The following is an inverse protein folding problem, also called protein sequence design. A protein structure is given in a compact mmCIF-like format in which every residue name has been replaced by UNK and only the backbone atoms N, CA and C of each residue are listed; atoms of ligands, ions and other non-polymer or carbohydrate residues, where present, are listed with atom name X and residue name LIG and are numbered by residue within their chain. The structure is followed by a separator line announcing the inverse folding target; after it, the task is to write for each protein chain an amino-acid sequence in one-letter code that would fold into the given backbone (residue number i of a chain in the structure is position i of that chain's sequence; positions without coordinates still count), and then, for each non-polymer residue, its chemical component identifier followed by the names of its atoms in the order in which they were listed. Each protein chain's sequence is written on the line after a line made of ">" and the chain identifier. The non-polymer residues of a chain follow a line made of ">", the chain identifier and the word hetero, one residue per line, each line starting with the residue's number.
data_IF_651657023297
#
_entry.id   IF_651657023297
#
_cell.length_a   1.000
_cell.length_b   1.000
_cell.length_c   1.000
_cell.angle_alpha   90.00
_cell.angle_beta   90.00
_cell.angle_gamma   90.00
#
_symmetry.space_group_name_H-M   'P 1'
#
loop_
_entity.id
_entity.type
_entity.pdbx_description
1 polymer ?
#
# COMPACT_ATOMS: atom_id res chain seq x y z
N UNK A 1 -16.55 25.88 34.22
CA UNK A 1 -16.62 27.29 34.23
C UNK A 1 -16.41 27.94 32.63
N UNK A 2 -17.23 28.72 32.72
CA UNK A 2 -17.39 29.21 31.05
C UNK A 2 -16.84 30.50 30.92
N UNK A 3 -16.14 31.07 30.09
CA UNK A 3 -15.36 31.97 29.60
C UNK A 3 -15.68 32.04 27.99
N UNK A 4 -17.09 33.14 27.83
CA UNK A 4 -17.31 33.77 26.77
C UNK A 4 -16.23 35.17 26.66
N UNK A 5 -15.92 34.55 24.82
CA UNK A 5 -14.75 36.03 24.65
C UNK A 5 -15.43 36.00 22.87
N UNK A 6 -16.11 36.89 22.41
CA UNK A 6 -17.00 37.39 21.90
C UNK A 6 -15.61 38.83 21.27
N UNK A 7 -14.89 38.50 19.77
CA UNK A 7 -14.08 39.49 19.65
C UNK A 7 -15.37 40.11 18.15
N UNK A 8 -15.39 41.00 17.93
CA UNK A 8 -15.91 41.47 17.09
C UNK A 8 -14.49 42.02 15.76
N UNK A 9 -15.28 41.65 14.58
CA UNK A 9 -14.17 42.13 13.48
C UNK A 9 -14.94 42.62 12.62
N UNK A 10 -14.51 44.22 12.85
CA UNK A 10 -14.81 45.14 11.80
C UNK A 10 -14.43 45.10 10.65
N UNK A 11 -15.61 44.93 9.44
CA UNK A 11 -15.39 44.62 7.88
C UNK A 11 -15.34 46.41 7.66
N UNK A 12 -14.64 46.82 6.96
CA UNK A 12 -13.91 47.82 6.36
C UNK A 12 -15.22 47.94 4.78
N UNK A 13 -15.18 49.37 4.64
CA UNK A 13 -16.30 49.83 3.59
C UNK A 13 -15.88 49.63 2.41
N UNK A 14 -16.91 49.38 1.12
CA UNK A 14 -16.31 49.03 0.05
C UNK A 14 -16.40 50.56 -0.49
N UNK A 15 -15.38 50.89 -1.09
CA UNK A 15 -14.78 52.06 -1.72
C UNK A 15 -15.08 51.88 -3.11
N UNK A 16 -15.96 52.81 -3.96
CA UNK A 16 -15.88 52.71 -5.32
C UNK A 16 -15.47 53.53 -6.09
N UNK A 17 -14.58 52.47 -6.85
CA UNK A 17 -13.70 53.70 -7.74
C UNK A 17 -14.07 53.68 -9.23
N UNK A 18 -14.72 54.19 -10.04
CA UNK A 18 -14.89 54.26 -11.49
C UNK A 18 -13.57 54.62 -12.31
N UNK A 19 -13.09 53.59 -13.00
CA UNK A 19 -12.24 53.93 -13.59
C UNK A 19 -12.39 53.02 -15.11
N UNK A 20 -12.80 53.69 -15.91
CA UNK A 20 -13.54 53.37 -17.55
C UNK A 20 -11.88 53.00 -18.05
N UNK A 21 -11.06 52.37 -17.88
CA UNK A 21 -10.03 52.24 -19.45
C UNK A 21 -10.72 51.50 -20.61
N UNK A 22 -10.78 52.62 -21.75
CA UNK A 22 -11.42 51.77 -22.92
C UNK A 22 -9.81 51.30 -23.59
N UNK A 23 -9.68 49.47 -23.58
CA UNK A 23 -8.79 49.55 -24.62
C UNK A 23 -9.82 49.36 -25.71
N UNK A 24 -9.29 49.89 -26.88
CA UNK A 24 -9.50 50.19 -28.39
C UNK A 24 -8.01 49.29 -29.01
N UNK A 25 -8.45 47.72 -29.34
CA UNK A 25 -7.73 47.39 -30.11
C UNK A 25 -8.27 45.98 -30.45
N UNK A 26 -8.31 46.84 -32.08
CA UNK A 26 -8.56 46.11 -33.24
C UNK A 26 -8.29 44.47 -33.64
N UNK A 27 -8.07 43.64 -33.24
CA UNK A 27 -7.40 42.58 -33.52
C UNK A 27 -8.60 41.66 -34.69
N UNK A 28 -7.84 42.02 -36.14
CA UNK A 28 -8.88 41.01 -37.23
C UNK A 28 -7.53 40.03 -37.09
N UNK A 29 -8.23 39.03 -36.79
CA UNK A 29 -7.51 37.48 -36.38
C UNK A 29 -8.61 36.29 -36.41
N UNK A 30 -8.69 35.80 -37.45
CA UNK A 30 -9.65 34.60 -37.61
C UNK A 30 -9.17 33.28 -36.82
N UNK A 31 -10.51 33.24 -35.24
CA UNK A 31 -9.80 32.51 -34.68
C UNK A 31 -10.88 31.09 -35.18
N UNK A 32 -9.74 29.92 -35.16
CA UNK A 32 -10.09 28.34 -35.89
C UNK A 32 -10.64 27.65 -34.61
N UNK A 33 -12.07 26.99 -34.21
CA UNK A 33 -12.49 26.53 -33.72
C UNK A 33 -12.04 25.35 -33.95
N UNK A 34 -11.35 24.49 -33.44
CA UNK A 34 -10.95 23.37 -33.49
C UNK A 34 -12.33 22.30 -32.77
N UNK A 35 -12.80 21.58 -33.54
CA UNK A 35 -13.38 20.16 -33.06
C UNK A 35 -12.90 19.17 -32.33
N UNK A 36 -12.40 19.40 -31.19
CA UNK A 36 -12.18 18.00 -29.85
C UNK A 36 -12.61 18.40 -28.50
N UNK A 37 -13.75 18.55 -28.33
CA UNK A 37 -14.65 18.48 -27.29
C UNK A 37 -15.65 18.38 -27.12
N UNK A 38 -16.70 17.52 -27.32
CA UNK A 38 -17.89 17.41 -27.39
C UNK A 38 -18.03 16.13 -26.20
N UNK A 39 -17.41 16.37 -25.02
CA UNK A 39 -18.06 15.53 -23.80
C UNK A 39 -16.90 16.21 -22.25
N UNK A 40 -16.86 17.48 -21.97
CA UNK A 40 -16.52 18.16 -20.64
C UNK A 40 -16.86 19.22 -20.65
N UNK A 41 -18.13 19.64 -21.05
CA UNK A 41 -18.50 21.06 -20.93
C UNK A 41 -19.06 21.28 -19.69
N UNK A 42 -18.20 22.22 -18.66
CA UNK A 42 -19.43 22.81 -17.72
C UNK A 42 -17.95 23.64 -16.40
N UNK A 43 -16.45 23.39 -16.79
CA UNK A 43 -15.94 24.01 -15.78
C UNK A 43 -14.40 24.97 -16.34
N UNK A 44 -14.23 24.08 -17.74
CA UNK A 44 -12.71 25.09 -18.25
C UNK A 44 -12.49 25.74 -19.59
N UNK A 45 -12.61 27.02 -19.71
CA UNK A 45 -12.65 27.21 -21.13
C UNK A 45 -11.32 27.74 -21.28
N UNK A 46 -10.44 26.74 -21.77
CA UNK A 46 -9.14 27.22 -22.54
C UNK A 46 -9.10 28.03 -24.03
N UNK A 47 -8.99 28.99 -23.85
CA UNK A 47 -8.50 29.75 -25.09
C UNK A 47 -7.36 29.61 -26.06
N UNK A 48 -7.16 29.18 -26.91
CA UNK A 48 -6.03 28.93 -27.61
C UNK A 48 -5.50 29.92 -28.67
N UNK A 49 -4.31 30.61 -28.58
CA UNK A 49 -4.18 32.24 -29.47
C UNK A 49 -2.72 31.51 -29.95
N UNK A 50 -2.92 31.95 -31.06
CA UNK A 50 -1.52 31.49 -31.68
C UNK A 50 -1.21 33.03 -32.64
N UNK A 51 0.16 33.29 -32.10
CA UNK A 51 0.43 34.57 -32.37
C UNK A 51 1.54 34.51 -33.64
N UNK A 52 1.76 35.68 -34.45
CA UNK A 52 2.22 35.70 -36.13
C UNK A 52 3.54 35.27 -36.31
N UNK A 53 4.24 35.22 -34.94
CA UNK A 53 5.65 34.37 -34.69
C UNK A 53 5.73 32.97 -35.12
N UNK A 54 4.66 32.17 -34.89
CA UNK A 54 4.44 30.72 -34.32
C UNK A 54 4.64 30.45 -33.25
N UNK A 55 4.77 31.07 -31.68
CA UNK A 55 4.87 30.71 -30.74
C UNK A 55 4.02 30.74 -30.05
N UNK A 56 3.31 28.65 -29.60
CA UNK A 56 2.35 28.45 -28.80
C UNK A 56 1.96 29.07 -27.48
N UNK A 57 1.62 29.70 -27.45
CA UNK A 57 1.09 29.85 -25.85
C UNK A 57 -0.47 29.71 -25.26
N UNK A 58 -0.21 29.10 -23.67
CA UNK A 58 -1.28 28.25 -23.29
C UNK A 58 -1.78 29.75 -22.27
N UNK A 59 -3.30 29.96 -22.54
CA UNK A 59 -3.92 30.66 -21.22
C UNK A 59 -4.75 29.91 -20.11
N UNK A 60 -4.00 29.78 -19.03
CA UNK A 60 -5.00 29.01 -18.29
C UNK A 60 -4.97 30.55 -16.99
N UNK A 61 -6.06 30.50 -16.18
CA UNK A 61 -6.71 31.43 -15.33
C UNK A 61 -5.61 33.10 -15.70
N UNK A 62 -5.94 33.42 -16.98
CA UNK A 62 -5.09 34.71 -17.03
C UNK A 62 -4.31 35.17 -16.55
N UNK A 63 -3.10 33.76 -16.33
CA UNK A 63 -1.43 34.12 -16.69
C UNK A 63 -1.08 33.58 -17.72
N UNK A 64 -0.33 34.38 -18.48
CA UNK A 64 0.81 34.29 -19.52
C UNK A 64 1.58 33.37 -19.22
N UNK A 65 1.97 31.90 -19.76
CA UNK A 65 3.38 31.16 -19.50
C UNK A 65 3.74 31.71 -20.99
N UNK A 66 5.27 32.08 -20.27
CA UNK A 66 6.22 32.37 -21.64
C UNK A 66 6.84 30.85 -21.73
N UNK A 67 6.81 30.43 -22.96
CA UNK A 67 7.07 29.14 -22.66
C UNK A 67 9.04 29.34 -23.05
N UNK A 68 9.61 30.35 -22.30
CA UNK A 68 10.97 30.48 -22.52
C UNK A 68 11.68 30.06 -21.30
N UNK A 69 11.49 29.48 -20.16
CA UNK A 69 11.49 29.29 -19.15
C UNK A 69 11.58 27.72 -19.38
N UNK A 70 12.44 26.67 -19.79
CA UNK A 70 12.58 25.35 -19.57
C UNK A 70 12.79 24.43 -18.45
N UNK A 71 13.66 25.66 -17.81
CA UNK A 71 13.84 25.30 -16.35
C UNK A 71 12.60 25.07 -15.12
N UNK A 72 11.37 25.41 -15.90
CA UNK A 72 10.34 25.27 -14.32
C UNK A 72 9.79 23.60 -14.44
N UNK A 73 9.51 23.37 -15.94
CA UNK A 73 9.50 22.10 -16.71
C UNK A 73 10.42 20.94 -16.10
N UNK A 74 11.12 21.14 -15.93
CA UNK A 74 12.40 20.08 -15.51
C UNK A 74 12.56 19.58 -14.46
N UNK A 75 11.80 20.16 -13.16
CA UNK A 75 12.67 19.79 -11.91
C UNK A 75 11.61 18.52 -11.28
N UNK A 76 12.03 17.38 -11.34
CA UNK A 76 11.91 16.26 -10.80
C UNK A 76 10.93 16.90 -9.08
N UNK A 77 9.98 16.93 -8.98
CA UNK A 77 9.24 17.50 -7.86
C UNK A 77 8.98 16.22 -7.01
N UNK A 78 9.05 14.79 -7.41
CA UNK A 78 8.85 13.27 -6.83
C UNK A 78 10.07 13.41 -5.59
N UNK A 79 9.39 13.02 -4.37
CA UNK A 79 10.24 12.86 -3.26
C UNK A 79 11.73 12.50 -3.51
N UNK A 80 12.82 12.69 -2.81
CA UNK A 80 14.22 12.31 -3.03
C UNK A 80 14.28 11.34 -1.87
N UNK A 81 14.49 11.74 -0.30
CA UNK A 81 14.68 11.28 0.44
C UNK A 81 13.74 10.84 1.15
N UNK A 82 13.43 8.98 1.00
CA UNK A 82 12.52 8.76 1.63
C UNK A 82 12.74 7.89 2.88
N UNK A 83 11.61 7.76 3.88
CA UNK A 83 12.34 6.71 4.91
C UNK A 83 10.96 6.10 4.71
N UNK A 84 11.32 4.63 4.94
CA UNK A 84 10.59 3.25 5.02
C UNK A 84 10.45 3.16 6.80
N UNK A 85 8.99 3.25 7.06
CA UNK A 85 8.82 2.37 8.53
C UNK A 85 8.24 1.18 8.45
N UNK A 86 7.85 0.41 7.25
CA UNK A 86 7.55 -0.81 7.08
C UNK A 86 8.45 -1.73 6.17
N UNK A 87 8.68 -3.21 5.61
CA UNK A 87 9.05 -3.86 4.33
C UNK A 87 8.41 -3.61 3.29
N UNK A 88 7.30 -3.79 3.23
CA UNK A 88 6.40 -3.88 1.87
C UNK A 88 6.84 -2.44 0.85
N UNK A 89 7.08 -1.17 1.83
CA UNK A 89 7.46 -0.39 0.85
C UNK A 89 8.54 -0.29 1.00
N UNK A 90 9.80 -0.55 1.56
CA UNK A 90 11.25 -0.69 0.77
C UNK A 90 11.17 -1.99 -0.24
N UNK A 91 10.45 -3.11 0.06
CA UNK A 91 10.33 -3.86 -1.25
C UNK A 91 9.87 -3.28 -2.67
N UNK A 92 8.66 -2.60 -2.81
CA UNK A 92 7.95 -1.81 -3.49
C UNK A 92 9.30 -0.64 -4.17
N UNK A 93 9.80 -0.02 -3.66
CA UNK A 93 10.85 0.85 -4.41
C UNK A 93 12.19 0.22 -4.63
N UNK A 94 12.92 -0.87 -4.07
CA UNK A 94 13.62 -1.87 -4.87
C UNK A 94 12.94 -1.94 -6.19
N UNK A 95 11.69 -3.00 -6.25
CA UNK A 95 10.92 -3.64 -7.87
C UNK A 95 11.08 -2.69 -8.67
N UNK A 96 10.50 -1.18 -8.18
CA UNK A 96 10.83 -0.04 -9.04
C UNK A 96 11.86 0.66 -9.53
N UNK A 97 13.11 -0.15 -8.74
CA UNK A 97 14.58 1.01 -9.35
C UNK A 97 14.62 2.16 -8.47
N UNK A 98 14.20 1.97 -7.18
CA UNK A 98 14.30 3.75 -6.92
C UNK A 98 14.66 3.39 -5.85
N UNK A 99 15.75 2.46 -5.23
CA UNK A 99 16.17 2.57 -3.95
C UNK A 99 17.16 3.27 -3.55
N UNK A 100 17.90 4.18 -4.47
CA UNK A 100 18.20 5.36 -4.01
C UNK A 100 17.55 6.13 -3.14
N UNK A 101 16.56 6.58 -3.56
CA UNK A 101 16.12 7.41 -2.47
C UNK A 101 15.42 7.14 -1.16
N UNK A 102 16.00 5.75 -1.29
CA UNK A 102 15.38 5.37 0.40
C UNK A 102 16.69 5.92 1.35
N UNK A 103 16.01 6.52 2.54
CA UNK A 103 17.25 6.68 2.72
C UNK A 103 17.51 6.61 4.49
N UNK A 104 16.39 5.78 4.66
CA UNK A 104 16.04 5.18 6.23
C UNK A 104 15.17 4.12 6.22
N UNK A 105 15.25 2.45 6.95
CA UNK A 105 14.41 1.82 6.68
C UNK A 105 13.95 0.89 8.45
N UNK A 106 13.00 -0.07 8.11
CA UNK A 106 12.65 -0.77 9.03
C UNK A 106 13.41 -1.70 10.15
N UNK A 107 13.86 -1.70 11.03
CA UNK A 107 14.43 -2.91 11.23
C UNK A 107 13.99 -4.28 11.06
N UNK A 108 12.87 -4.49 10.85
CA UNK A 108 12.30 -5.95 10.60
C UNK A 108 12.23 -6.15 8.73
N UNK A 109 12.85 -4.96 8.16
CA UNK A 109 13.17 -5.19 6.51
C UNK A 109 14.00 -6.53 6.60
N UNK A 110 13.68 -7.21 5.55
CA UNK A 110 14.58 -8.70 5.31
C UNK A 110 14.53 -8.57 3.70
N UNK A 111 13.74 -7.86 2.72
CA UNK A 111 13.45 -8.18 1.59
C UNK A 111 13.25 -6.22 1.30
N UNK A 112 14.28 -6.00 0.30
CA UNK A 112 15.47 -7.60 -0.28
C UNK A 112 16.34 -7.54 0.96
N UNK A 113 17.01 -8.54 0.55
CA UNK A 113 18.21 -8.79 2.04
C UNK A 113 19.32 -7.66 2.05
N UNK A 114 19.59 -7.01 0.64
CA UNK A 114 20.78 -5.91 0.44
C UNK A 114 19.95 -4.78 1.19
N UNK A 115 18.74 -4.38 1.35
CA UNK A 115 18.62 -3.05 1.71
C UNK A 115 19.09 -2.94 3.28
N UNK A 116 19.21 -3.81 4.11
CA UNK A 116 19.72 -4.06 5.76
C UNK A 116 21.12 -3.64 5.80
N UNK A 117 22.00 -3.31 4.55
CA UNK A 117 23.29 -3.68 4.22
C UNK A 117 23.55 -2.34 3.75
N UNK A 118 22.86 -1.32 3.35
CA UNK A 118 23.01 -0.69 2.37
C UNK A 118 21.91 0.65 3.10
N UNK A 119 21.05 0.04 3.83
CA UNK A 119 20.21 1.62 4.59
C UNK A 119 20.20 1.79 5.93
N UNK A 120 20.70 2.82 6.40
CA UNK A 120 20.11 3.01 8.61
C UNK A 120 19.10 2.17 9.02
N UNK A 121 19.08 1.27 10.03
CA UNK A 121 17.69 1.36 10.83
C UNK A 121 17.66 2.54 11.32
N UNK A 122 16.13 3.05 11.57
CA UNK A 122 15.70 4.04 12.37
C UNK A 122 14.53 3.68 13.06
N UNK A 123 13.64 2.53 12.18
CA UNK A 123 12.77 2.66 13.17
C UNK A 123 12.52 0.75 13.84
N UNK A 124 11.41 -0.07 14.51
CA UNK A 124 10.91 -1.32 14.43
C UNK A 124 9.63 -0.87 14.00
N UNK A 125 8.71 -2.02 14.59
CA UNK A 125 6.95 -2.05 13.86
C UNK A 125 6.41 -0.89 14.54
N UNK A 126 6.72 -0.34 15.87
CA UNK A 126 5.65 0.24 16.70
C UNK A 126 7.04 1.50 17.02
N UNK A 127 7.21 1.11 17.29
CA UNK A 127 8.59 2.28 17.84
C UNK A 127 9.80 2.97 16.79
N UNK A 128 10.33 4.03 16.62
CA UNK A 128 10.97 5.16 15.64
C UNK A 128 11.93 5.67 16.94
N UNK A 129 13.11 6.07 16.17
CA UNK A 129 14.27 6.87 16.71
C UNK A 129 13.55 8.12 15.74
N UNK A 130 12.99 9.35 16.13
CA UNK A 130 12.80 10.50 15.50
C UNK A 130 14.19 11.16 15.46
N UNK A 131 14.90 11.18 16.33
CA UNK A 131 16.08 12.20 15.93
C UNK A 131 17.06 11.39 14.81
N UNK A 132 17.02 10.01 14.52
CA UNK A 132 17.72 9.77 13.52
C UNK A 132 17.04 9.78 12.14
N UNK A 133 15.21 9.74 12.53
CA UNK A 133 15.06 9.91 10.96
C UNK A 133 15.04 11.14 10.39
N UNK A 134 15.13 12.54 11.61
CA UNK A 134 15.47 13.86 11.69
C UNK A 134 16.39 14.32 11.07
N UNK A 135 17.81 13.33 11.40
CA UNK A 135 19.27 13.76 11.54
C UNK A 135 19.26 13.38 9.76
N UNK A 136 18.19 12.33 8.88
CA UNK A 136 18.08 11.90 7.64
C UNK A 136 17.66 12.94 6.90
N UNK A 137 16.93 13.85 7.19
CA UNK A 137 16.29 15.19 6.63
C UNK A 137 15.81 14.79 5.40
N UNK A 138 14.74 13.67 5.78
CA UNK A 138 13.66 13.48 4.93
C UNK A 138 12.61 14.13 4.17
N UNK A 139 12.27 14.14 3.18
CA UNK A 139 11.05 14.77 2.75
C UNK A 139 9.85 13.82 2.51
N UNK A 140 10.32 12.47 2.63
CA UNK A 140 8.83 11.90 2.56
C UNK A 140 8.93 10.97 4.02
N UNK A 141 8.24 10.41 4.60
CA UNK A 141 7.98 8.88 5.87
C UNK A 141 6.98 8.49 5.60
N UNK A 142 7.20 7.27 5.06
CA UNK A 142 5.96 6.49 5.36
C UNK A 142 6.13 5.32 5.77
N UNK A 143 4.69 5.11 6.30
CA UNK A 143 4.14 4.61 7.83
C UNK A 143 2.91 3.58 7.20
N UNK A 144 2.57 2.83 8.47
CA UNK A 144 1.82 1.79 7.57
C UNK A 144 0.62 1.70 9.24
N UNK A 145 -0.61 1.61 8.87
CA UNK A 145 -1.72 1.71 10.10
C UNK A 145 -1.95 2.30 11.39
N UNK A 146 -2.78 2.11 11.88
CA UNK A 146 -3.57 3.13 13.40
C UNK A 146 -1.54 2.39 14.21
N UNK A 147 -1.35 1.38 14.46
CA UNK A 147 -0.17 1.36 15.18
C UNK A 147 0.95 2.32 15.45
N UNK A 148 1.39 2.88 14.27
CA UNK A 148 2.13 3.88 13.85
C UNK A 148 1.57 5.08 14.23
N UNK A 149 0.53 5.35 14.19
CA UNK A 149 -0.02 6.96 14.47
C UNK A 149 0.27 7.76 15.38
N UNK A 150 1.26 7.39 16.67
CA UNK A 150 1.93 8.25 17.59
C UNK A 150 3.50 8.55 16.64
N UNK A 151 3.95 7.91 16.09
CA UNK A 151 5.13 8.34 15.39
C UNK A 151 4.90 9.37 13.79
N UNK A 152 3.69 8.84 13.40
CA UNK A 152 3.37 9.90 12.27
C UNK A 152 2.66 11.28 13.13
N UNK A 153 2.07 11.56 14.15
CA UNK A 153 1.75 12.42 15.04
C UNK A 153 2.98 12.92 14.99
N UNK A 154 4.59 12.85 15.70
CA UNK A 154 5.47 13.05 15.96
C UNK A 154 5.89 13.92 14.63
N UNK A 155 6.26 13.25 13.81
CA UNK A 155 6.69 13.43 12.56
C UNK A 155 6.21 14.90 11.62
N UNK A 156 4.78 14.59 11.80
CA UNK A 156 4.29 16.13 11.49
C UNK A 156 4.42 17.16 12.30
N UNK A 157 4.21 17.31 13.48
CA UNK A 157 4.39 18.50 14.52
C UNK A 157 6.11 18.85 14.63
N UNK A 158 7.22 17.90 13.53
CA UNK A 158 8.34 18.23 13.01
C UNK A 158 8.54 18.90 11.75
N UNK A 159 7.71 18.91 11.30
CA UNK A 159 7.60 19.73 9.74
C UNK A 159 7.50 18.29 8.50
N UNK A 160 7.89 17.26 9.10
CA UNK A 160 7.80 16.19 7.77
C UNK A 160 6.83 15.14 7.31
N UNK A 161 6.29 15.41 5.81
CA UNK A 161 5.50 14.83 5.58
C UNK A 161 5.52 13.51 5.80
N UNK A 162 4.08 12.78 5.67
CA UNK A 162 4.28 11.74 6.43
C UNK A 162 3.26 10.78 5.35
N UNK A 163 3.13 9.41 4.82
CA UNK A 163 2.09 9.15 3.95
C UNK A 163 2.13 7.67 5.03
N UNK A 164 1.23 7.34 5.54
CA UNK A 164 0.57 6.42 6.21
C UNK A 164 -0.57 5.28 5.34
N UNK A 165 -0.24 4.23 5.14
CA UNK A 165 -0.88 2.99 4.27
C UNK A 165 -1.74 2.82 5.41
N UNK A 166 -2.53 2.13 4.95
CA UNK A 166 -3.96 1.19 6.13
C UNK A 166 -4.85 0.58 5.11
N UNK A 167 -4.36 -0.42 3.76
CA UNK A 167 -4.77 -1.48 3.50
C UNK A 167 -4.50 -2.63 4.51
N UNK A 168 -5.60 -3.67 3.99
CA UNK A 168 -5.65 -4.94 4.81
C UNK A 168 -6.46 -5.77 3.59
N UNK A 169 -6.67 -5.51 2.00
CA UNK A 169 -6.96 -6.59 1.61
C UNK A 169 -5.74 -6.71 0.15
N UNK A 170 -5.64 -7.70 -0.90
CA UNK A 170 -4.89 -7.91 -1.86
C UNK A 170 -5.06 -6.50 -3.06
N UNK A 171 -6.70 -6.39 -2.93
CA UNK A 171 -6.66 -5.12 -3.96
C UNK A 171 -5.73 -3.69 -3.00
N UNK A 172 -6.23 -3.73 -1.91
CA UNK A 172 -5.60 -2.93 -1.07
C UNK A 172 -4.03 -2.69 -1.14
N UNK A 173 -3.06 -4.04 -1.60
CA UNK A 173 -1.80 -3.98 -2.07
C UNK A 173 -1.66 -3.42 -2.88
N UNK A 174 -2.23 -3.52 -4.41
CA UNK A 174 -2.73 -3.22 -5.26
C UNK A 174 -2.19 -2.16 -5.19
N UNK A 175 -3.54 -1.28 -4.67
CA UNK A 175 -3.14 -0.02 -4.39
C UNK A 175 -2.13 0.90 -4.02
N UNK A 176 -1.72 0.22 -3.23
CA UNK A 176 -0.23 0.91 -2.01
C UNK A 176 0.39 0.72 -3.30
N UNK A 177 0.79 -0.33 -4.27
CA UNK A 177 1.87 -0.42 -5.27
C UNK A 177 1.94 0.95 -6.15
N UNK A 178 0.26 1.40 -6.74
CA UNK A 178 0.45 1.91 -7.56
C UNK A 178 0.47 3.32 -7.13
N UNK A 179 -0.20 3.66 -5.95
CA UNK A 179 0.28 4.90 -5.20
C UNK A 179 1.55 5.18 -5.23
N UNK A 180 2.68 4.52 -4.25
CA UNK A 180 3.85 4.54 -3.93
C UNK A 180 4.26 4.67 -6.02
N UNK A 181 3.91 3.90 -6.33
CA UNK A 181 5.06 4.16 -7.92
C UNK A 181 4.41 5.58 -8.27
N UNK A 182 3.40 6.11 -8.17
CA UNK A 182 2.75 7.30 -8.59
C UNK A 182 3.61 8.28 -7.60
N UNK A 183 4.07 8.46 -6.56
CA UNK A 183 4.63 9.05 -5.76
C UNK A 183 6.15 9.50 -5.76
N UNK A 184 6.35 8.45 -6.79
CA UNK A 184 8.30 8.64 -7.29
C UNK A 184 8.43 8.61 -8.73
N UNK A 185 7.11 8.86 -9.39
CA UNK A 185 7.26 9.33 -10.98
C UNK A 185 7.07 7.73 -11.62
N UNK A 186 6.92 6.80 -11.32
CA UNK A 186 7.11 4.92 -11.56
C UNK A 186 5.40 4.78 -11.83
N UNK A 187 4.68 5.36 -12.12
CA UNK A 187 3.37 5.22 -11.59
C UNK A 187 2.49 3.98 -12.86
N UNK A 188 3.18 4.13 -14.05
CA UNK A 188 3.55 3.17 -15.20
C UNK A 188 3.98 1.77 -14.91
N UNK A 189 5.28 1.87 -14.60
CA UNK A 189 5.76 0.63 -13.96
C UNK A 189 5.16 -0.20 -12.91
N UNK A 190 4.50 0.58 -12.45
CA UNK A 190 3.49 0.18 -11.00
C UNK A 190 2.24 -0.69 -11.32
N UNK A 191 1.75 0.30 -12.35
CA UNK A 191 0.65 -0.70 -13.06
C UNK A 191 0.79 -1.85 -13.45
N UNK A 192 1.77 -2.18 -14.61
CA UNK A 192 2.39 -3.02 -15.11
C UNK A 192 2.86 -4.13 -13.90
N UNK A 193 3.40 -4.00 -12.79
CA UNK A 193 3.66 -4.54 -11.75
C UNK A 193 2.53 -5.36 -11.12
N UNK A 194 1.59 -4.54 -11.21
CA UNK A 194 0.29 -5.00 -10.36
C UNK A 194 -0.24 -6.07 -11.52
N UNK A 195 -0.76 -5.85 -12.52
CA UNK A 195 -1.33 -6.33 -13.95
C UNK A 195 -0.50 -7.47 -14.14
N UNK A 196 0.64 -7.91 -13.93
CA UNK A 196 1.45 -9.11 -13.84
C UNK A 196 1.08 -10.19 -12.40
N UNK A 197 1.08 -9.41 -11.42
CA UNK A 197 0.19 -10.28 -10.40
C UNK A 197 -0.64 -10.58 -10.42
N UNK A 198 -1.72 -9.65 -10.72
CA UNK A 198 -3.54 -10.22 -11.09
C UNK A 198 -3.28 -11.38 -12.27
N UNK A 199 -2.56 -11.22 -13.53
CA UNK A 199 -2.35 -12.31 -13.97
C UNK A 199 -1.96 -13.35 -13.68
N UNK A 200 -1.20 -13.58 -12.92
CA UNK A 200 0.04 -14.69 -12.15
C UNK A 200 -1.41 -15.29 -11.25
N UNK A 201 -2.22 -14.78 -10.39
CA UNK A 201 -3.38 -14.60 -9.48
C UNK A 201 -4.39 -15.57 -10.16
N UNK A 202 -4.69 -14.81 -11.17
CA UNK A 202 -5.90 -15.27 -12.83
C UNK A 202 -5.49 -16.89 -12.69
N UNK A 203 -4.24 -16.88 -13.50
CA UNK A 203 -3.87 -18.23 -13.64
C UNK A 203 -3.99 -19.18 -12.67
N UNK A 204 -3.69 -18.88 -11.05
CA UNK A 204 -3.35 -19.75 -10.08
C UNK A 204 -4.79 -20.18 -9.86
N UNK A 205 -6.00 -19.49 -9.89
CA UNK A 205 -7.41 -19.68 -10.21
C UNK A 205 -7.92 -20.52 -10.86
N UNK A 206 -7.47 -19.96 -11.91
CA UNK A 206 -8.01 -20.51 -13.07
C UNK A 206 -7.51 -22.24 -13.56
N UNK A 207 -6.42 -22.50 -12.58
CA UNK A 207 -5.82 -23.85 -12.83
C UNK A 207 -6.61 -24.90 -11.45
N UNK A 208 -7.02 -23.91 -10.58
CA UNK A 208 -7.54 -24.62 -8.96
C UNK A 208 -9.51 -24.63 -9.32
N UNK A 209 -9.77 -24.33 -10.61
CA UNK A 209 -11.48 -23.75 -10.20
C UNK A 209 -12.11 -25.29 -10.95
N UNK A 210 -11.67 -26.02 -11.23
CA UNK A 210 -11.95 -27.85 -12.26
C UNK A 210 -11.65 -28.75 -10.71
N UNK A 211 -10.61 -28.53 -9.68
CA UNK A 211 -10.39 -29.42 -8.93
C UNK A 211 -11.13 -29.57 -7.95
N UNK A 212 -12.85 -30.10 -8.25
CA UNK A 212 -12.93 -31.02 -7.07
C UNK A 212 -13.49 -30.19 -5.46
N UNK A 213 -12.61 -30.90 -4.29
CA UNK A 213 -13.08 -29.80 -2.95
C UNK A 213 -12.06 -29.46 -2.94
N UNK A 214 -12.40 -28.40 -2.13
CA UNK A 214 -11.57 -27.26 -1.62
C UNK A 214 -11.22 -27.86 -0.31
N UNK A 215 -9.94 -27.94 -0.13
CA UNK A 215 -9.59 -28.02 1.54
C UNK A 215 -9.53 -26.93 2.42
N UNK A 216 -9.73 -27.25 3.34
CA UNK A 216 -10.01 -26.80 4.74
C UNK A 216 -8.71 -25.89 5.16
N UNK A 217 -7.87 -25.34 5.08
CA UNK A 217 -7.08 -24.38 6.00
C UNK A 217 -6.98 -23.24 6.75
N UNK A 218 -5.80 -24.16 7.96
CA UNK A 218 -5.86 -23.13 9.05
C UNK A 218 -4.53 -22.08 8.94
N UNK A 219 -4.80 -21.08 8.78
CA UNK A 219 -3.46 -20.11 8.82
C UNK A 219 -3.24 -19.87 10.24
N UNK A 220 -1.70 -19.70 11.15
CA UNK A 220 -1.63 -19.55 12.41
C UNK A 220 -0.61 -18.33 12.40
N UNK A 221 -0.83 -17.29 12.74
CA UNK A 221 -0.08 -15.71 12.39
C UNK A 221 1.06 -15.94 13.69
N UNK A 222 0.32 -16.38 14.43
CA UNK A 222 0.66 -16.57 16.01
C UNK A 222 0.39 -17.71 16.79
N UNK A 223 1.19 -18.20 17.80
CA UNK A 223 1.22 -19.89 18.74
C UNK A 223 0.72 -19.81 19.94
N UNK A 224 0.62 -18.54 20.49
CA UNK A 224 0.27 -18.25 22.02
C UNK A 224 0.22 -16.95 22.73
N UNK A 225 -1.18 -16.28 22.60
CA UNK A 225 -2.18 -16.85 22.05
C UNK A 225 -2.55 -16.90 21.11
N UNK A 226 -3.42 -18.19 20.40
CA UNK A 226 -3.15 -18.45 18.90
C UNK A 226 -4.12 -17.25 18.01
N UNK A 227 -3.82 -16.28 16.88
CA UNK A 227 -4.18 -15.50 16.08
C UNK A 227 -4.17 -15.79 14.90
N UNK A 228 -5.39 -15.90 13.95
CA UNK A 228 -6.13 -16.55 12.89
C UNK A 228 -5.05 -15.82 11.80
N UNK A 229 -5.28 -15.79 10.51
CA UNK A 229 -5.00 -15.25 8.96
C UNK A 229 -5.48 -13.80 9.22
N UNK A 230 -4.66 -12.41 8.96
CA UNK A 230 -5.36 -11.45 8.52
C UNK A 230 -6.14 -11.47 7.12
N UNK A 231 -6.36 -10.24 6.89
CA UNK A 231 -7.69 -10.20 5.27
C UNK A 231 -6.59 -10.93 4.16
N UNK A 232 -6.11 -10.19 3.90
CA UNK A 232 -5.45 -10.47 2.66
C UNK A 232 -4.78 -11.93 2.82
N UNK A 233 -4.11 -12.62 4.00
CA UNK A 233 -3.92 -13.71 3.84
C UNK A 233 -5.29 -15.02 3.78
N UNK A 234 -6.22 -14.57 4.34
CA UNK A 234 -7.48 -14.99 3.76
C UNK A 234 -7.93 -15.05 2.24
N UNK A 235 -7.73 -13.60 1.92
CA UNK A 235 -7.81 -13.46 0.27
C UNK A 235 -7.11 -14.79 -0.43
N UNK A 236 -6.21 -14.84 -0.23
CA UNK A 236 -4.97 -15.13 -0.86
C UNK A 236 -5.21 -16.86 -0.63
N UNK A 237 -5.53 -17.14 0.64
CA UNK A 237 -6.08 -18.81 0.37
C UNK A 237 -6.99 -18.76 0.04
N UNK A 238 -8.30 -17.63 -0.35
CA UNK A 238 -9.74 -18.44 -1.24
C UNK A 238 -9.20 -17.91 -2.42
N UNK A 239 -8.00 -16.85 -2.96
CA UNK A 239 -7.58 -16.93 -4.23
C UNK A 239 -6.68 -18.44 -5.03
N UNK A 240 -6.44 -18.94 -3.96
CA UNK A 240 -5.31 -20.27 -4.55
C UNK A 240 -6.34 -21.18 -4.31
N UNK A 241 -7.67 -20.93 -3.52
CA UNK A 241 -8.46 -22.63 -4.28
C UNK A 241 -8.77 -23.35 -2.80
N UNK A 242 -8.12 -22.78 -1.31
CA UNK A 242 -8.72 -23.13 -0.49
C UNK A 242 -9.95 -22.34 0.37
N UNK A 243 -10.26 -22.95 1.42
CA UNK A 243 -11.29 -22.49 2.76
C UNK A 243 -10.20 -22.10 3.63
N UNK A 244 -10.80 -20.64 4.21
CA UNK A 244 -10.13 -20.46 5.37
C UNK A 244 -10.97 -20.80 6.34
N UNK A 245 -10.41 -21.55 7.72
CA UNK A 245 -11.66 -21.75 8.51
C UNK A 245 -12.01 -20.97 9.27
N UNK A 246 -11.07 -19.40 9.29
CA UNK A 246 -11.95 -18.54 10.37
C UNK A 246 -11.43 -17.25 9.60
N UNK A 247 -12.46 -17.02 8.15
CA UNK A 247 -12.91 -15.97 7.77
C UNK A 247 -13.77 -14.86 8.14
N UNK A 248 -14.31 -15.41 8.81
CA UNK A 248 -15.12 -14.95 9.94
C UNK A 248 -14.49 -13.77 10.61
N UNK A 249 -13.39 -13.96 10.48
CA UNK A 249 -12.78 -13.05 11.41
C UNK A 249 -11.57 -12.37 10.38
N UNK A 250 -11.57 -12.64 9.01
CA UNK A 250 -10.17 -11.49 8.68
C UNK A 250 -11.00 -10.42 8.46
N UNK A 251 -11.87 -9.69 8.94
CA UNK A 251 -12.43 -8.04 8.77
C UNK A 251 -11.55 -7.57 10.09
N UNK A 252 -11.32 -8.48 11.19
CA UNK A 252 -10.94 -8.04 12.28
C UNK A 252 -9.07 -6.96 11.71
N UNK A 253 -9.08 -6.22 12.03
CA UNK A 253 -7.88 -5.69 11.49
C UNK A 253 -6.27 -5.63 12.43
N UNK A 254 -7.20 -5.64 13.81
CA UNK A 254 -5.77 -6.10 15.08
C UNK A 254 -6.32 -7.55 15.33
N UNK A 255 -4.48 -7.95 15.58
CA UNK A 255 -4.35 -8.96 15.80
C UNK A 255 -5.28 -9.40 17.41
N UNK A 256 -5.14 -8.80 18.18
CA UNK A 256 -6.17 -8.92 19.42
C UNK A 256 -7.83 -9.22 19.38
N UNK A 257 -7.97 -8.88 18.10
CA UNK A 257 -9.49 -8.94 17.72
C UNK A 257 -9.34 -10.61 16.69
N UNK A 258 -7.95 -11.15 16.34
CA UNK A 258 -8.35 -12.32 15.48
C UNK A 258 -7.98 -13.74 16.75
N UNK A 259 -7.64 -13.55 18.07
CA UNK A 259 -7.21 -14.30 18.38
C UNK A 259 -8.26 -15.73 18.91
N UNK A 260 -7.77 -16.93 18.63
CA UNK A 260 -8.62 -18.04 19.07
C UNK A 260 -8.82 -18.48 20.38
N UNK A 261 -9.63 -18.01 21.28
CA UNK A 261 -10.08 -18.04 22.83
C UNK A 261 -9.59 -19.73 23.26
N UNK A 262 -9.96 -21.14 22.76
CA UNK A 262 -10.25 -22.11 22.78
C UNK A 262 -9.42 -22.74 21.39
N UNK A 263 -8.17 -23.48 22.18
CA UNK A 263 -7.48 -24.37 21.04
C UNK A 263 -8.54 -25.62 20.38
N UNK A 264 -9.19 -25.94 21.14
CA UNK A 264 -10.45 -26.99 20.70
C UNK A 264 -10.93 -26.37 19.63
N UNK A 265 -11.48 -25.46 19.46
CA UNK A 265 -12.25 -24.95 18.17
C UNK A 265 -11.24 -25.11 16.80
N UNK A 266 -10.16 -25.12 16.84
CA UNK A 266 -9.27 -25.81 16.05
C UNK A 266 -9.62 -26.92 15.59
N UNK A 267 -9.68 -27.81 16.30
CA UNK A 267 -9.71 -29.38 16.34
C UNK A 267 -11.06 -29.87 15.75
N UNK A 268 -12.19 -28.97 15.99
CA UNK A 268 -13.37 -28.89 16.03
C UNK A 268 -13.75 -28.49 14.42
N UNK A 269 -13.09 -27.30 14.55
CA UNK A 269 -13.08 -26.78 12.41
C UNK A 269 -12.52 -27.71 11.76
N UNK A 270 -11.43 -28.83 12.34
CA UNK A 270 -10.81 -29.65 11.62
C UNK A 270 -10.25 -29.55 10.16
N UNK A 271 -9.26 -28.86 9.94
CA UNK A 271 -8.72 -28.54 8.68
C UNK A 271 -7.63 -29.58 8.41
N UNK A 272 -8.18 -29.25 6.82
CA UNK A 272 -6.76 -30.28 5.85
C UNK A 272 -5.49 -30.05 5.83
N UNK A 273 -5.30 -28.68 6.25
CA UNK A 273 -4.11 -27.69 5.67
C UNK A 273 -3.97 -26.74 7.10
N UNK A 274 -2.30 -26.90 7.57
CA UNK A 274 -2.01 -25.83 8.39
C UNK A 274 -1.07 -25.36 7.88
N UNK A 275 -1.04 -23.51 7.58
CA UNK A 275 0.31 -22.84 7.34
C UNK A 275 0.62 -22.27 8.23
N UNK A 276 1.82 -22.58 9.34
CA UNK A 276 2.13 -21.49 10.19
C UNK A 276 3.21 -19.88 9.80
N UNK A 277 3.12 -19.03 10.79
CA UNK A 277 3.71 -17.82 9.82
C UNK A 277 3.90 -17.04 11.12
N UNK A 278 4.74 -17.34 12.13
CA UNK A 278 4.89 -16.59 13.18
C UNK A 278 5.78 -15.24 13.11
N UNK A 279 4.79 -14.95 13.54
CA UNK A 279 5.46 -13.09 13.13
C UNK A 279 6.73 -12.85 14.66
N UNK A 280 8.52 -13.12 13.21
CA UNK A 280 9.34 -12.55 14.08
C UNK A 280 9.88 -13.66 14.72
N UNK A 281 9.40 -14.96 14.83
CA UNK A 281 9.73 -16.31 15.42
C UNK A 281 9.96 -17.43 14.38
N UNK A 282 10.71 -18.37 14.60
CA UNK A 282 10.52 -19.53 13.68
C UNK A 282 9.82 -20.31 14.26
N UNK A 283 8.93 -20.67 13.58
CA UNK A 283 8.19 -21.91 13.48
C UNK A 283 8.71 -23.15 14.17
N UNK A 284 8.00 -23.80 15.31
CA UNK A 284 8.76 -25.14 15.77
C UNK A 284 7.43 -26.06 15.21
N UNK A 285 7.30 -27.39 14.56
CA UNK A 285 6.44 -27.81 14.30
C UNK A 285 5.77 -29.07 15.49
N UNK A 286 7.04 -28.97 16.89
CA UNK A 286 7.04 -29.62 17.35
C UNK A 286 5.98 -28.90 18.82
N UNK A 287 6.01 -27.56 18.64
CA UNK A 287 5.38 -27.07 19.59
C UNK A 287 3.42 -27.11 19.63
N UNK A 288 3.24 -27.14 17.88
CA UNK A 288 2.21 -27.44 16.91
C UNK A 288 1.95 -28.90 17.48
N UNK A 289 2.45 -29.90 17.69
CA UNK A 289 2.21 -31.14 17.54
C UNK A 289 1.63 -31.74 19.17
N UNK A 290 2.59 -30.68 19.90
CA UNK A 290 2.13 -30.99 21.64
C UNK A 290 1.12 -30.68 22.19
N UNK A 291 0.13 -29.76 21.66
CA UNK A 291 -0.95 -29.31 21.82
C UNK A 291 -2.07 -30.34 22.14
N UNK A 292 -2.90 -30.34 22.84
CA UNK A 292 -3.76 -31.09 23.27
C UNK A 292 -5.17 -31.48 22.49
N UNK A 293 -4.80 -32.21 22.15
CA UNK A 293 -6.00 -33.14 21.05
C UNK A 293 -5.75 -32.71 19.58
N UNK A 294 -4.74 -32.06 19.17
CA UNK A 294 -4.17 -31.85 17.89
C UNK A 294 -4.37 -32.96 17.09
N UNK A 295 -3.14 -34.36 17.64
CA UNK A 295 -3.24 -35.07 16.63
C UNK A 295 -5.04 -35.77 16.24
N UNK A 296 -6.22 -35.47 16.59
CA UNK A 296 -7.02 -35.78 15.29
C UNK A 296 -7.15 -34.74 14.49
N UNK A 297 -6.68 -33.79 14.16
CA UNK A 297 -6.82 -32.68 12.76
C UNK A 297 -6.54 -33.44 12.04
N UNK A 298 -6.80 -33.49 10.84
CA UNK A 298 -6.84 -33.61 9.57
C UNK A 298 -5.43 -33.72 8.90
N UNK A 299 -4.83 -32.43 9.25
CA UNK A 299 -3.51 -31.91 8.91
C UNK A 299 -2.39 -32.71 9.28
N UNK A 300 -2.45 -33.20 10.81
CA UNK A 300 -2.03 -33.13 11.43
C UNK A 300 -1.38 -34.71 11.45
N UNK A 301 -2.50 -35.55 11.09
CA UNK A 301 -3.10 -36.85 10.46
C UNK A 301 -2.28 -37.19 9.54
N UNK A 302 -2.31 -36.47 8.44
CA UNK A 302 -1.68 -36.31 7.02
C UNK A 302 -0.68 -35.92 6.81
N UNK A 303 0.00 -35.00 7.40
CA UNK A 303 1.33 -34.26 7.84
C UNK A 303 1.44 -33.15 7.11
N UNK A 304 -0.12 -32.38 6.59
CA UNK A 304 0.23 -31.25 5.42
C UNK A 304 -0.19 -30.07 6.79
N UNK A 305 1.06 -29.87 7.05
CA UNK A 305 1.77 -28.82 8.32
C UNK A 305 3.01 -28.12 7.32
N UNK A 306 2.63 -26.66 6.96
CA UNK A 306 3.76 -25.77 6.19
C UNK A 306 3.89 -24.90 7.12
N UNK A 307 5.47 -24.37 7.17
CA UNK A 307 5.74 -23.04 7.46
C UNK A 307 5.28 -21.98 6.07
N UNK A 308 5.19 -20.86 6.24
CA UNK A 308 5.53 -19.70 5.01
C UNK A 308 5.96 -18.99 5.93
N UNK A 309 7.37 -18.03 5.40
CA UNK A 309 7.60 -17.28 6.23
C UNK A 309 7.20 -15.81 6.52
N UNK A 310 7.11 -14.98 7.70
CA UNK A 310 6.07 -13.71 7.94
C UNK A 310 7.18 -12.76 6.75
N UNK A 311 8.07 -12.40 6.29
CA UNK A 311 8.54 -11.79 5.66
C UNK A 311 7.67 -11.94 3.95
N UNK A 312 7.23 -13.07 4.19
CA UNK A 312 6.55 -13.15 2.72
C UNK A 312 5.34 -12.95 2.52
N UNK A 313 4.47 -13.21 3.67
CA UNK A 313 2.99 -13.43 3.73
C UNK A 313 2.45 -12.49 4.19
N UNK A 314 3.07 -12.16 5.61
CA UNK A 314 2.47 -10.96 6.73
C UNK A 314 2.83 -9.56 6.20
N UNK A 315 3.40 -9.16 4.79
CA UNK A 315 3.52 -8.22 4.83
C UNK A 315 2.96 -7.82 3.62
N UNK A 316 2.28 -6.80 4.32
CA UNK A 316 0.72 -6.33 2.87
C UNK A 316 1.37 -5.81 1.58
N UNK A 317 2.63 -6.31 1.00
CA UNK A 317 3.14 -5.97 0.03
C UNK A 317 3.58 -7.27 -1.48
N UNK A 318 4.91 -7.00 -1.97
CA UNK A 318 4.74 -7.32 -3.25
C UNK A 318 5.19 -8.86 -3.12
N UNK A 319 5.78 -9.45 -2.47
CA UNK A 319 5.98 -10.60 -1.54
C UNK A 319 4.78 -11.65 -1.60
N UNK A 320 3.71 -11.04 -0.74
CA UNK A 320 2.55 -11.87 -0.09
C UNK A 320 1.99 -12.18 -1.50
N UNK A 321 1.39 -11.14 -2.30
CA UNK A 321 0.56 -11.26 -3.73
C UNK A 321 1.19 -11.81 -4.79
N UNK A 322 2.94 -11.65 -4.99
CA UNK A 322 3.47 -12.75 -6.02
C UNK A 322 4.02 -14.05 -5.11
N UNK A 323 4.91 -14.34 -4.78
CA UNK A 323 5.80 -15.35 -3.89
C UNK A 323 4.77 -16.13 -3.05
N UNK A 324 3.47 -15.39 -1.97
CA UNK A 324 2.97 -16.16 -1.13
C UNK A 324 1.91 -16.64 -1.52
N UNK A 325 1.33 -16.13 -2.66
CA UNK A 325 0.11 -17.06 -3.00
C UNK A 325 0.77 -17.93 -3.89
N UNK A 326 1.67 -17.87 -4.69
CA UNK A 326 2.61 -19.34 -5.16
C UNK A 326 3.20 -20.33 -4.41
N UNK A 327 2.84 -19.73 -3.04
CA UNK A 327 3.13 -21.15 -2.00
C UNK A 327 2.03 -21.61 -1.41
N UNK A 328 0.91 -20.78 -1.35
CA UNK A 328 -0.08 -21.34 -0.83
C UNK A 328 -0.95 -22.39 -1.83
N UNK A 329 -0.51 -21.52 -3.61
CA UNK A 329 -1.29 -22.82 -4.29
C UNK A 329 -0.32 -24.10 -4.38
N UNK A 330 1.04 -24.09 -4.53
CA UNK A 330 1.64 -25.15 -4.16
C UNK A 330 1.49 -26.29 -3.14
N UNK A 331 0.95 -25.68 -2.07
CA UNK A 331 0.70 -26.50 -0.96
C UNK A 331 -1.05 -26.81 -1.45
N UNK A 332 -1.73 -26.35 -1.80
CA UNK A 332 -2.81 -27.08 -2.20
C UNK A 332 -2.70 -27.97 -3.23
N UNK A 333 -2.33 -27.49 -4.26
CA UNK A 333 -1.66 -28.78 -4.98
C UNK A 333 -1.67 -29.85 -4.64
N UNK A 334 -0.11 -30.10 -3.53
CA UNK A 334 0.37 -31.01 -3.04
C UNK A 334 -1.12 -31.86 -2.14
N UNK A 335 -1.96 -31.32 -1.29
CA UNK A 335 -2.80 -31.89 -0.75
C UNK A 335 -3.76 -32.49 -1.73
N UNK A 336 -4.34 -32.03 -3.45
CA UNK A 336 -5.10 -33.18 -3.66
C UNK A 336 -4.15 -33.95 -4.56
N UNK A 337 -3.19 -33.82 -4.41
CA UNK A 337 -2.13 -35.03 -5.00
C UNK A 337 -1.40 -36.25 -4.25
N UNK A 338 -2.60 -35.83 -2.60
CA UNK A 338 -2.65 -37.33 -1.74
C UNK A 338 -3.92 -37.67 -1.71
N UNK A 339 -4.67 -37.11 -2.18
CA UNK A 339 -6.49 -37.68 -2.18
C UNK A 339 -6.39 -38.68 -3.30
#
# INVERSE_FOLDING_TARGET
>A
MLINSKRNMHLPKKQKDQGKSKCSAAFTGQCILCPVSLLLSSILKSYYCQDPGGTESYIIFGMSYDNKDPMFLQQDHFPKRIICLTEETTETLYLLGEQERIVGISGFTVRPAVARKEKPIVSTFTGASIDKILALAPDLVIGFSDLQSNIAKELIAKGVTVWVNNHRSVDGIFGMIVQLGSLVGKGEQANEMVKGFKNEIEKIKNANEDIGKKPKVYFEEWFDPLISGICWVSELIELAGGIDIYEEKRNASLAKDRIIADNNEVVERNPDIIIASWCGKMFKKEKLLARKNWHAINAVKSDMIFEIKSSIILQPGPAAVGEGISMIAKIIRQWHERQ
#
